data_IF_172068749267
#
_entry.id   IF_172068749267
#
_cell.length_a   1.000
_cell.length_b   1.000
_cell.length_c   1.000
_cell.angle_alpha   90.00
_cell.angle_beta   90.00
_cell.angle_gamma   90.00
#
_symmetry.space_group_name_H-M   'P 1'
#
loop_
_entity.id
_entity.type
_entity.pdbx_description
1 polymer ?
#
# COMPACT_ATOMS: atom_id res chain seq x y z
N UNK A 1 -15.83 8.67 6.70
CA UNK A 1 -17.45 8.97 7.39
C UNK A 1 -18.55 9.30 6.72
N UNK A 2 -19.55 9.03 5.75
CA UNK A 2 -20.62 9.68 5.22
C UNK A 2 -21.60 9.92 6.29
N UNK A 3 -22.33 10.53 6.67
CA UNK A 3 -23.40 10.92 7.12
C UNK A 3 -24.49 10.94 5.60
N UNK A 4 -25.17 10.13 5.72
CA UNK A 4 -25.83 9.96 4.10
C UNK A 4 -27.33 9.54 4.91
N UNK A 5 -28.14 10.62 4.67
CA UNK A 5 -29.85 10.89 5.36
C UNK A 5 -30.44 9.07 4.65
N UNK A 6 -30.74 8.53 5.98
CA UNK A 6 -31.50 7.78 6.08
C UNK A 6 -30.46 6.03 6.46
N UNK A 7 -29.48 6.07 6.30
CA UNK A 7 -28.38 5.35 6.69
C UNK A 7 -27.73 5.21 7.94
N UNK A 8 -28.47 4.18 8.47
CA UNK A 8 -27.92 4.62 10.32
C UNK A 8 -26.24 4.56 10.41
N UNK A 9 -25.88 5.52 11.48
CA UNK A 9 -24.32 5.42 11.28
C UNK A 9 -23.90 4.17 11.70
N UNK A 10 -23.71 3.44 11.61
CA UNK A 10 -23.19 1.57 12.84
C UNK A 10 -22.30 1.10 12.34
N UNK A 11 -21.18 1.53 11.19
CA UNK A 11 -20.15 1.09 10.08
C UNK A 11 -19.04 2.32 11.00
N UNK A 12 -18.48 1.52 11.77
CA UNK A 12 -16.89 2.08 12.31
C UNK A 12 -15.80 1.05 12.09
N UNK A 13 -15.16 1.69 11.83
CA UNK A 13 -13.75 0.92 11.52
C UNK A 13 -13.62 0.12 12.65
N UNK A 14 -13.08 -0.90 12.64
CA UNK A 14 -12.92 -1.80 13.71
C UNK A 14 -11.60 -1.68 14.80
N UNK A 15 -10.77 -1.42 14.23
CA UNK A 15 -9.56 -0.48 14.99
C UNK A 15 -9.86 0.58 15.53
N UNK A 16 -10.39 1.25 15.38
CA UNK A 16 -10.95 2.53 15.69
C UNK A 16 -12.16 2.47 16.46
N UNK A 17 -13.33 1.40 16.36
CA UNK A 17 -14.16 1.17 17.76
C UNK A 17 -13.16 0.31 19.31
N UNK A 18 -12.03 -0.46 18.78
CA UNK A 18 -11.37 -0.81 19.74
C UNK A 18 -10.64 -0.09 20.16
N UNK A 19 -10.05 1.25 20.06
CA UNK A 19 -9.07 2.38 20.56
C UNK A 19 -10.02 2.90 20.90
N UNK A 20 -11.33 3.39 21.05
CA UNK A 20 -12.35 4.03 21.52
C UNK A 20 -12.69 3.33 22.81
N UNK A 21 -12.83 1.90 22.82
CA UNK A 21 -13.55 1.24 23.81
C UNK A 21 -12.73 1.03 25.13
N UNK A 22 -11.62 0.84 24.70
CA UNK A 22 -10.23 0.85 25.54
C UNK A 22 -10.24 1.91 25.79
N UNK A 23 -10.85 3.18 25.82
CA UNK A 23 -10.21 4.83 26.45
C UNK A 23 -11.48 5.08 27.86
N UNK A 24 -11.19 5.42 28.84
CA UNK A 24 -12.34 5.44 30.00
C UNK A 24 -12.27 7.16 30.06
N UNK A 25 -13.53 7.15 30.04
CA UNK A 25 -14.14 8.68 30.26
C UNK A 25 -14.84 8.55 31.27
N UNK A 26 -13.94 9.84 31.83
CA UNK A 26 -14.52 10.16 33.22
C UNK A 26 -15.70 11.43 33.17
N UNK A 27 -16.95 11.88 34.11
CA UNK A 27 -17.18 12.22 34.25
C UNK A 27 -16.53 13.96 34.62
N UNK A 28 -17.27 14.94 33.72
CA UNK A 28 -16.20 16.24 33.76
C UNK A 28 -15.15 16.35 32.92
N UNK A 29 -15.16 15.09 31.86
CA UNK A 29 -13.92 15.25 31.17
C UNK A 29 -14.54 15.85 29.56
N UNK A 30 -13.40 16.96 29.09
CA UNK A 30 -13.99 17.58 28.12
C UNK A 30 -13.86 16.96 26.57
N UNK A 31 -14.45 16.89 25.75
CA UNK A 31 -14.58 15.62 24.53
C UNK A 31 -14.72 17.29 23.05
N UNK A 32 -13.95 16.55 21.77
CA UNK A 32 -14.82 17.26 20.55
C UNK A 32 -15.53 15.66 20.02
N UNK A 33 -16.42 16.52 19.31
CA UNK A 33 -16.89 15.06 18.54
C UNK A 33 -17.33 15.53 16.88
N UNK A 34 -17.01 14.68 16.22
CA UNK A 34 -17.39 15.32 14.55
C UNK A 34 -18.37 14.91 13.96
N UNK A 35 -18.95 16.18 13.54
CA UNK A 35 -20.23 16.35 12.72
C UNK A 35 -20.27 17.45 11.52
N UNK A 36 -20.79 16.93 10.97
CA UNK A 36 -20.95 17.76 9.43
C UNK A 36 -19.65 18.39 8.90
N UNK A 37 -18.93 17.91 8.88
CA UNK A 37 -17.05 18.11 8.58
C UNK A 37 -16.97 19.20 9.82
N UNK A 38 -17.56 18.98 10.85
CA UNK A 38 -17.02 20.06 11.92
C UNK A 38 -16.67 19.52 13.41
N UNK A 39 -15.55 20.08 14.35
CA UNK A 39 -15.82 19.59 15.00
C UNK A 39 -16.50 20.26 16.23
N UNK A 40 -17.40 19.14 17.40
CA UNK A 40 -18.04 20.21 18.36
C UNK A 40 -17.19 19.53 19.40
N UNK A 41 -16.97 20.65 20.20
CA UNK A 41 -16.43 20.53 21.80
C UNK A 41 -18.05 20.08 22.55
N UNK A 42 -17.86 19.23 23.74
CA UNK A 42 -18.88 19.11 24.51
C UNK A 42 -18.04 18.28 25.98
N UNK A 43 -18.79 18.29 27.11
CA UNK A 43 -18.29 17.78 28.59
C UNK A 43 -19.09 16.41 28.25
N UNK A 44 -18.18 15.15 29.27
CA UNK A 44 -18.93 14.19 29.70
C UNK A 44 -19.85 14.09 31.34
N UNK A 45 -20.64 13.82 30.78
CA UNK A 45 -21.83 14.08 32.27
C UNK A 45 -21.78 13.29 32.81
N UNK A 46 -22.23 11.69 32.40
CA UNK A 46 -22.01 10.37 33.27
C UNK A 46 -21.76 9.28 32.29
N UNK A 47 -21.45 8.48 33.01
CA UNK A 47 -21.80 6.76 31.89
C UNK A 47 -22.73 6.32 32.72
N UNK A 48 -23.74 5.69 31.55
CA UNK A 48 -25.11 5.19 31.94
C UNK A 48 -25.67 4.48 30.96
N UNK A 49 -25.81 2.97 30.73
CA UNK A 49 -26.31 1.82 29.45
C UNK A 49 -27.34 2.67 29.11
N UNK A 50 -27.47 2.26 27.66
CA UNK A 50 -28.44 2.74 26.91
C UNK A 50 -30.00 1.61 26.92
N UNK A 51 -29.81 0.60 27.24
CA UNK A 51 -30.71 -0.06 27.01
C UNK A 51 -30.43 -1.64 28.57
N UNK A 52 -31.21 -1.45 29.96
CA UNK A 52 -30.84 -2.06 30.95
C UNK A 52 -31.17 -3.60 31.00
N UNK A 53 -31.48 -4.01 29.78
CA UNK A 53 -31.39 -5.27 29.56
C UNK A 53 -29.45 -5.88 28.69
N UNK A 54 -28.91 -5.14 28.70
CA UNK A 54 -27.82 -5.07 27.68
C UNK A 54 -26.69 -3.72 28.20
N UNK A 55 -26.13 -4.13 30.12
CA UNK A 55 -25.64 -3.39 30.42
C UNK A 55 -24.42 -3.12 30.24
N UNK A 56 -23.56 -3.94 29.40
CA UNK A 56 -22.43 -3.93 28.76
C UNK A 56 -21.94 -3.41 27.64
N UNK A 57 -22.99 -2.94 26.95
CA UNK A 57 -23.75 -2.56 25.58
C UNK A 57 -22.30 -0.94 25.58
N UNK A 58 -21.73 -0.82 24.76
CA UNK A 58 -20.85 0.59 24.42
C UNK A 58 -21.80 1.50 23.88
N UNK A 59 -22.80 0.83 23.04
CA UNK A 59 -23.88 2.03 22.48
C UNK A 59 -24.21 2.64 23.29
N UNK A 60 -24.11 4.04 22.99
CA UNK A 60 -24.85 5.39 23.32
C UNK A 60 -24.54 5.62 24.92
N UNK A 61 -23.42 5.25 25.73
CA UNK A 61 -23.65 5.22 26.82
C UNK A 61 -22.90 6.00 27.32
N UNK A 62 -22.27 7.13 26.61
CA UNK A 62 -22.29 8.33 27.67
C UNK A 62 -22.92 9.54 27.03
N UNK A 63 -23.09 9.56 28.36
CA UNK A 63 -24.65 11.44 28.44
C UNK A 63 -23.29 12.50 28.58
N UNK A 64 -24.15 13.32 27.58
CA UNK A 64 -22.92 14.83 27.40
C UNK A 64 -23.91 15.77 27.08
N UNK A 65 -22.82 16.67 27.65
CA UNK A 65 -23.61 17.91 27.41
C UNK A 65 -22.46 18.67 26.50
N UNK A 66 -23.22 19.28 25.51
CA UNK A 66 -22.77 20.65 24.33
C UNK A 66 -22.51 21.66 24.90
N UNK A 67 -21.03 22.25 24.61
CA UNK A 67 -20.65 23.69 25.34
C UNK A 67 -21.57 24.88 24.75
N UNK A 68 -22.23 24.51 23.63
CA UNK A 68 -23.12 25.96 22.90
C UNK A 68 -24.64 25.62 23.93
N UNK A 69 -24.13 25.00 24.92
CA UNK A 69 -26.13 24.89 26.00
C UNK A 69 -26.98 24.50 25.26
N UNK A 70 -26.95 23.27 24.35
CA UNK A 70 -27.75 22.51 24.36
C UNK A 70 -28.14 21.12 24.73
N UNK A 71 -29.54 20.24 24.86
CA UNK A 71 -29.49 19.38 25.71
C UNK A 71 -28.45 18.44 25.69
N UNK A 72 -29.08 18.02 26.71
CA UNK A 72 -27.78 16.50 26.99
C UNK A 72 -28.03 15.52 26.22
N UNK A 73 -27.45 14.93 25.22
CA UNK A 73 -27.63 13.87 24.70
C UNK A 73 -26.51 12.77 24.83
N UNK A 74 -26.78 11.64 23.68
CA UNK A 74 -26.08 10.08 24.50
C UNK A 74 -25.12 10.20 23.08
N UNK A 75 -24.18 9.93 23.19
CA UNK A 75 -23.19 9.46 22.45
C UNK A 75 -22.45 8.35 22.54
N UNK A 76 -21.53 7.46 21.54
CA UNK A 76 -21.19 5.86 21.56
C UNK A 76 -20.01 6.56 22.15
N UNK A 77 -18.69 5.73 22.36
CA UNK A 77 -17.18 5.89 22.77
C UNK A 77 -16.68 6.23 21.46
N UNK A 78 -16.74 5.67 20.42
CA UNK A 78 -16.46 6.11 19.24
C UNK A 78 -16.81 7.45 18.55
N UNK A 79 -17.73 7.88 19.31
CA UNK A 79 -18.00 9.38 18.47
C UNK A 79 -17.23 10.47 19.29
N UNK A 80 -16.24 9.97 20.50
CA UNK A 80 -15.99 11.00 21.49
C UNK A 80 -14.27 11.17 21.36
N UNK A 81 -13.71 12.08 21.23
CA UNK A 81 -12.43 12.42 21.10
C UNK A 81 -11.74 13.45 21.97
N UNK A 82 -10.34 13.29 22.26
CA UNK A 82 -9.47 14.14 23.42
C UNK A 82 -9.96 15.75 22.44
N UNK A 83 -9.66 16.91 23.06
CA UNK A 83 -9.61 17.98 23.00
C UNK A 83 -8.00 18.11 21.94
N UNK A 84 -7.15 18.68 21.82
CA UNK A 84 -5.90 18.93 20.92
C UNK A 84 -5.50 20.09 21.87
N UNK A 85 -4.69 19.93 22.44
CA UNK A 85 -4.12 21.25 23.08
C UNK A 85 -2.37 21.91 21.63
N UNK A 86 -3.30 21.90 20.70
CA UNK A 86 -2.61 23.23 19.74
C UNK A 86 -3.08 24.04 19.06
N UNK A 87 -1.81 24.92 19.30
CA UNK A 87 -1.69 26.74 18.63
C UNK A 87 -2.21 26.75 17.53
N UNK A 88 -1.56 25.05 16.48
CA UNK A 88 -1.22 25.70 15.04
C UNK A 88 -2.98 25.22 14.40
N UNK A 89 -3.12 26.50 13.74
CA UNK A 89 -4.53 26.58 12.87
C UNK A 89 -4.38 25.96 11.36
N UNK A 90 -2.86 25.66 11.14
CA UNK A 90 -2.06 24.95 9.80
C UNK A 90 -3.11 23.17 9.39
N UNK A 91 -2.89 22.64 10.47
CA UNK A 91 -3.18 21.30 10.40
C UNK A 91 -5.20 21.33 10.45
N UNK A 92 -5.51 21.40 9.09
CA UNK A 92 -6.53 20.69 8.59
C UNK A 92 -7.36 19.80 9.11
N UNK A 93 -8.16 19.77 10.40
CA UNK A 93 -8.39 19.31 11.52
C UNK A 93 -8.79 17.22 11.37
N UNK A 94 -8.24 16.81 10.70
CA UNK A 94 -8.54 15.35 10.13
C UNK A 94 -8.77 14.41 11.34
N UNK A 95 -10.23 14.11 11.14
CA UNK A 95 -10.17 12.64 11.65
C UNK A 95 -9.30 11.62 11.95
N UNK A 96 -9.16 10.86 12.83
CA UNK A 96 -8.00 10.13 13.09
C UNK A 96 -7.88 8.87 11.64
N UNK A 97 -6.76 8.53 10.73
CA UNK A 97 -6.74 8.16 10.39
C UNK A 97 -6.22 6.32 10.75
N UNK A 98 -7.13 5.34 9.48
CA UNK A 98 -6.71 3.88 10.01
C UNK A 98 -4.84 3.65 9.85
N UNK A 99 -4.48 2.80 10.92
CA UNK A 99 -3.03 2.88 11.40
C UNK A 99 -3.30 1.13 10.62
N UNK A 100 -2.61 1.18 9.54
CA UNK A 100 -1.52 -0.29 8.80
C UNK A 100 -1.50 -0.98 10.59
N UNK A 101 -1.25 -2.31 10.57
CA UNK A 101 -0.21 -3.03 11.37
C UNK A 101 0.65 -3.40 10.47
N UNK A 102 1.57 -4.36 10.73
CA UNK A 102 3.40 -4.50 10.36
C UNK A 102 2.71 -5.34 9.14
N UNK A 103 2.24 -6.51 9.18
CA UNK A 103 1.13 -7.60 8.47
C UNK A 103 0.94 -6.99 7.19
N UNK A 104 -0.01 -5.96 7.17
CA UNK A 104 -0.75 -5.16 5.83
C UNK A 104 0.16 -5.01 5.27
N UNK A 105 0.71 -4.31 4.83
CA UNK A 105 2.13 -4.16 4.15
C UNK A 105 3.13 -4.73 4.21
N UNK A 106 4.14 -5.10 2.71
CA UNK A 106 5.54 -5.51 3.39
C UNK A 106 6.49 -4.08 3.65
N UNK A 107 6.92 -4.05 4.16
CA UNK A 107 8.46 -3.16 4.71
C UNK A 107 7.93 -2.57 6.24
N UNK A 108 9.04 -1.61 6.34
CA UNK A 108 9.34 -1.26 7.64
C UNK A 108 8.07 0.34 7.48
N UNK A 109 7.79 0.50 6.50
CA UNK A 109 7.21 2.08 5.64
C UNK A 109 6.37 2.00 4.70
N UNK A 110 4.98 1.89 4.62
CA UNK A 110 3.58 2.57 4.30
C UNK A 110 4.29 2.63 3.22
N UNK A 111 4.86 4.74 3.42
CA UNK A 111 5.19 5.77 2.89
C UNK A 111 6.11 5.14 1.29
N UNK A 112 7.14 4.81 1.71
CA UNK A 112 7.99 4.23 0.64
C UNK A 112 7.69 2.82 0.05
N UNK A 113 6.77 2.28 0.42
CA UNK A 113 6.43 1.17 -0.24
C UNK A 113 5.55 1.90 -1.17
N UNK A 114 4.73 2.59 -0.89
CA UNK A 114 3.70 3.36 -1.48
C UNK A 114 4.32 4.05 -3.05
N UNK A 115 5.33 4.87 -2.62
CA UNK A 115 6.38 5.23 -3.62
C UNK A 115 6.88 4.07 -4.66
N UNK A 116 7.64 3.13 -3.85
CA UNK A 116 7.96 2.12 -5.10
C UNK A 116 6.65 1.74 -6.13
N UNK A 117 5.19 1.40 -5.06
CA UNK A 117 4.40 0.54 -6.13
C UNK A 117 3.41 1.60 -7.09
N UNK A 118 3.88 2.87 -6.87
CA UNK A 118 3.22 4.26 -7.88
C UNK A 118 4.50 4.32 -9.13
N UNK A 119 6.07 4.32 -8.50
CA UNK A 119 7.03 4.07 -9.51
C UNK A 119 6.79 2.93 -10.62
N UNK A 120 6.07 1.71 -10.47
CA UNK A 120 6.41 0.73 -10.67
C UNK A 120 4.97 0.45 -11.70
N UNK A 121 3.98 0.97 -11.32
CA UNK A 121 2.34 1.23 -11.73
C UNK A 121 2.84 2.30 -13.05
N UNK A 122 3.28 3.27 -12.72
CA UNK A 122 3.90 4.53 -13.84
C UNK A 122 4.60 3.74 -14.79
N UNK A 123 5.55 3.06 -14.64
CA UNK A 123 6.22 2.39 -15.49
C UNK A 123 5.31 0.95 -16.68
N UNK A 124 4.70 0.72 -15.79
CA UNK A 124 3.59 -0.37 -16.71
C UNK A 124 2.75 0.22 -17.34
N UNK A 125 1.87 1.51 -16.90
CA UNK A 125 1.33 2.20 -17.54
C UNK A 125 1.83 2.68 -19.15
N UNK A 126 3.12 3.15 -19.10
CA UNK A 126 3.55 3.13 -20.46
C UNK A 126 3.80 2.15 -21.00
N UNK A 127 4.13 0.74 -20.77
CA UNK A 127 4.19 -0.38 -21.67
C UNK A 127 3.40 -0.64 -22.60
N UNK A 128 3.28 -0.99 -24.33
CA UNK A 128 2.53 -1.05 -25.06
C UNK A 128 0.80 -2.37 -24.50
N UNK A 129 1.82 -3.06 -23.66
CA UNK A 129 1.45 -4.28 -22.73
C UNK A 129 0.12 -4.27 -22.14
N UNK A 130 -0.05 -2.64 -21.26
CA UNK A 130 -0.64 -2.08 -20.58
C UNK A 130 -1.88 -1.09 -21.34
N UNK A 131 -1.46 -1.01 -22.85
CA UNK A 131 -2.37 0.01 -23.17
C UNK A 131 -3.67 0.67 -23.66
N UNK A 132 -5.05 -0.91 -22.98
CA UNK A 132 -5.91 -0.80 -22.69
C UNK A 132 -6.66 -0.32 -21.89
N UNK A 133 -5.81 -0.55 -20.84
CA UNK A 133 -6.24 -0.79 -19.20
C UNK A 133 -5.62 0.60 -18.79
N UNK A 134 -4.99 1.72 -18.94
CA UNK A 134 -4.29 2.68 -18.84
C UNK A 134 -5.26 3.71 -18.28
N UNK A 135 -6.68 3.44 -18.82
CA UNK A 135 -7.79 5.32 -18.30
C UNK A 135 -9.21 4.44 -18.09
N UNK A 136 -10.14 4.63 -17.69
CA UNK A 136 -11.33 4.30 -17.72
C UNK A 136 -12.13 3.79 -18.80
N UNK A 137 -12.42 2.90 -18.43
CA UNK A 137 -13.38 2.55 -20.17
C UNK A 137 -14.89 3.54 -20.25
N UNK A 138 -14.90 4.34 -20.89
CA UNK A 138 -15.88 4.68 -20.84
C UNK A 138 -17.59 4.12 -20.51
N UNK A 139 -18.08 4.28 -19.98
CA UNK A 139 -19.22 4.23 -19.27
C UNK A 139 -20.47 3.83 -20.75
N UNK A 140 -20.58 4.32 -21.39
CA UNK A 140 -21.43 4.16 -22.66
C UNK A 140 -20.87 3.24 -23.37
N UNK A 141 -19.54 2.77 -23.22
CA UNK A 141 -19.57 1.34 -23.69
C UNK A 141 -19.46 -0.03 -22.74
N UNK A 142 -19.61 0.65 -21.59
CA UNK A 142 -19.33 -0.81 -20.70
C UNK A 142 -21.30 -0.67 -20.20
N UNK A 143 -21.90 -2.20 -20.67
CA UNK A 143 -23.21 -2.26 -20.09
C UNK A 143 -23.19 -2.33 -18.52
N UNK A 144 -24.39 -2.02 -18.48
CA UNK A 144 -24.31 -2.12 -16.60
C UNK A 144 -24.42 -3.54 -15.80
N UNK A 145 -23.83 -4.69 -16.64
CA UNK A 145 -23.58 -6.00 -16.38
C UNK A 145 -22.12 -5.42 -15.76
N UNK A 146 -20.80 -4.29 -15.96
CA UNK A 146 -20.00 -4.56 -14.88
C UNK A 146 -20.24 -3.62 -13.79
N UNK A 147 -20.46 -3.81 -12.54
CA UNK A 147 -20.60 -3.34 -11.84
C UNK A 147 -19.53 -2.63 -11.17
N UNK A 148 -18.20 -2.67 -11.33
CA UNK A 148 -17.50 -2.50 -10.50
C UNK A 148 -15.94 -1.85 -11.99
N UNK A 149 -15.77 -0.70 -12.43
CA UNK A 149 -15.59 -0.39 -13.30
C UNK A 149 -13.77 0.25 -13.24
N UNK A 150 -13.05 -0.63 -13.20
CA UNK A 150 -11.38 -0.78 -12.88
C UNK A 150 -10.19 -0.50 -14.00
N UNK A 151 -9.53 0.40 -13.79
CA UNK A 151 -8.24 0.07 -14.51
C UNK A 151 -6.65 0.76 -13.77
N UNK A 152 -5.59 0.87 -14.69
CA UNK A 152 -4.42 0.91 -14.08
C UNK A 152 -4.17 2.29 -13.50
N UNK A 153 -4.78 3.59 -14.05
CA UNK A 153 -4.86 5.07 -13.94
C UNK A 153 -5.61 5.36 -12.68
N UNK A 154 -7.00 4.69 -12.60
CA UNK A 154 -8.13 4.58 -11.39
C UNK A 154 -7.03 3.77 -10.28
N UNK A 155 -6.77 2.83 -10.06
CA UNK A 155 -5.98 2.26 -9.09
C UNK A 155 -4.19 2.88 -9.09
N UNK A 156 -3.55 3.92 -9.66
CA UNK A 156 -2.95 4.65 -9.07
C UNK A 156 -3.19 5.88 -8.97
N UNK A 157 -4.04 6.35 -8.98
CA UNK A 157 -5.11 7.58 -8.47
C UNK A 157 -5.17 7.31 -6.37
N UNK A 158 -5.79 6.29 -6.80
CA UNK A 158 -6.87 5.36 -5.39
C UNK A 158 -4.93 5.32 -4.79
N UNK A 159 -4.29 4.49 -4.99
CA UNK A 159 -2.86 4.26 -4.41
C UNK A 159 -2.17 5.94 -4.24
N UNK A 160 -1.99 6.98 -4.82
CA UNK A 160 -1.80 8.12 -4.29
C UNK A 160 -2.10 8.64 -3.28
N UNK A 161 -3.39 8.55 -3.30
CA UNK A 161 -4.13 9.11 -2.60
C UNK A 161 -4.09 8.43 -0.78
N UNK A 162 -3.55 7.27 -0.79
CA UNK A 162 -3.49 6.44 0.44
C UNK A 162 -5.18 5.66 0.89
N UNK A 163 -5.68 5.53 -0.64
CA UNK A 163 -7.35 4.91 -0.43
C UNK A 163 -7.03 3.47 0.17
N UNK A 164 -5.85 2.68 0.03
CA UNK A 164 -5.47 1.68 0.63
C UNK A 164 -5.55 1.23 1.37
N UNK A 165 -6.47 0.60 2.42
CA UNK A 165 -5.94 0.70 4.09
C UNK A 165 -4.58 -0.67 3.87
N UNK A 166 -4.56 -1.86 3.31
CA UNK A 166 -3.66 -2.68 3.24
C UNK A 166 -3.36 -3.39 1.87
N UNK A 167 -2.43 -4.15 1.66
CA UNK A 167 -1.50 -4.09 0.16
C UNK A 167 -2.57 -5.03 -0.36
N UNK A 168 -3.36 -6.01 0.59
CA UNK A 168 -4.52 -6.93 -0.04
C UNK A 168 -5.44 -5.97 -0.90
N UNK A 169 -5.84 -4.90 -0.44
CA UNK A 169 -6.95 -3.76 -1.43
C UNK A 169 -6.48 -3.93 -2.70
N UNK A 170 -5.11 -2.81 -2.57
CA UNK A 170 -4.48 -3.19 -3.76
C UNK A 170 -5.13 -4.14 -4.62
N UNK A 171 -3.84 -5.49 -4.51
CA UNK A 171 -4.29 -6.87 -5.24
C UNK A 171 -5.90 -7.04 -5.78
N UNK A 172 -6.80 -7.24 -4.93
CA UNK A 172 -8.32 -7.04 -5.12
C UNK A 172 -8.69 -6.29 -6.43
N UNK A 173 -8.31 -4.89 -6.13
CA UNK A 173 -8.60 -4.01 -7.50
C UNK A 173 -7.59 -4.57 -8.58
N UNK A 174 -6.53 -5.30 -9.08
CA UNK A 174 -5.73 -5.55 -9.45
C UNK A 174 -6.50 -6.78 -10.39
N UNK A 175 -7.03 -7.29 -9.40
CA UNK A 175 -7.46 -8.98 -9.90
C UNK A 175 -9.28 -8.93 -10.74
N UNK A 176 -9.72 -7.63 -10.22
CA UNK A 176 -11.07 -7.30 -10.35
C UNK A 176 -10.71 -6.42 -11.79
N UNK A 177 -10.02 -5.89 -12.64
CA UNK A 177 -9.30 -5.40 -13.37
C UNK A 177 -9.40 -6.81 -14.73
N UNK A 178 -8.94 -7.72 -14.27
CA UNK A 178 -8.41 -9.07 -15.13
C UNK A 178 -10.17 -9.64 -15.23
N UNK A 179 -10.90 -9.64 -14.21
CA UNK A 179 -12.27 -10.12 -14.26
C UNK A 179 -13.05 -9.35 -15.00
N UNK A 180 -12.93 -8.49 -14.63
CA UNK A 180 -14.02 -7.30 -15.82
C UNK A 180 -13.51 -7.65 -16.91
N UNK A 181 -12.35 -7.51 -17.27
CA UNK A 181 -11.88 -8.15 -18.61
C UNK A 181 -12.29 -9.33 -19.63
N UNK A 182 -12.33 -10.20 -18.68
CA UNK A 182 -12.68 -12.05 -19.11
C UNK A 182 -14.48 -11.69 -18.74
N UNK A 183 -15.25 -10.77 -18.22
CA UNK A 183 -16.48 -10.68 -18.30
C UNK A 183 -16.92 -10.39 -19.57
N UNK A 184 -16.32 -9.26 -20.14
CA UNK A 184 -16.96 -7.99 -20.94
C UNK A 184 -16.23 -8.38 -22.35
N UNK A 185 -15.12 -9.06 -22.53
CA UNK A 185 -14.42 -9.50 -23.85
C UNK A 185 -14.34 -10.77 -24.30
N UNK A 186 -14.15 -11.04 -25.47
CA UNK A 186 -14.32 -12.12 -26.31
C UNK A 186 -12.73 -13.62 -25.68
N UNK A 187 -13.59 -14.64 -25.19
CA UNK A 187 -12.46 -15.47 -25.04
C UNK A 187 -10.93 -16.11 -25.61
N UNK A 188 -10.17 -15.65 -25.51
CA UNK A 188 -9.11 -15.29 -26.11
C UNK A 188 -8.45 -14.74 -27.09
N UNK A 189 -9.43 -13.20 -27.06
CA UNK A 189 -8.91 -12.26 -27.64
C UNK A 189 -7.59 -11.66 -26.89
N UNK A 190 -6.90 -11.02 -27.85
CA UNK A 190 -5.57 -10.54 -27.39
C UNK A 190 -6.02 -9.66 -26.25
N UNK A 191 -6.63 -8.67 -25.82
CA UNK A 191 -7.25 -7.85 -24.59
C UNK A 191 -6.82 -8.84 -23.56
N UNK A 192 -7.46 -10.28 -23.29
CA UNK A 192 -7.78 -11.18 -22.73
C UNK A 192 -5.81 -11.67 -22.44
N UNK A 193 -5.17 -12.02 -23.62
CA UNK A 193 -3.80 -12.37 -22.84
C UNK A 193 -3.11 -10.83 -22.10
N UNK A 194 -3.71 -9.84 -22.49
CA UNK A 194 -2.41 -8.65 -22.57
C UNK A 194 -2.80 -8.44 -20.61
N UNK A 195 -4.33 -8.19 -20.44
CA UNK A 195 -4.87 -8.32 -19.38
C UNK A 195 -4.41 -9.37 -18.10
N UNK A 196 -4.06 -10.43 -18.55
CA UNK A 196 -3.22 -11.23 -17.54
C UNK A 196 -2.04 -11.41 -17.33
N UNK A 197 -1.22 -10.65 -18.53
CA UNK A 197 -0.15 -10.56 -17.98
C UNK A 197 0.21 -9.34 -17.25
N UNK A 198 -0.37 -8.51 -17.51
CA UNK A 198 -0.58 -7.19 -16.90
C UNK A 198 -0.68 -7.28 -15.22
N UNK A 199 -1.99 -8.15 -15.31
CA UNK A 199 -2.20 -8.55 -13.61
C UNK A 199 -1.53 -9.17 -12.66
N UNK A 200 -0.38 -10.30 -13.86
CA UNK A 200 0.39 -11.57 -13.78
C UNK A 200 2.04 -10.33 -13.01
N UNK A 201 2.34 -9.40 -13.68
CA UNK A 201 3.40 -8.95 -13.58
C UNK A 201 2.94 -8.00 -12.07
N UNK A 202 1.98 -7.06 -12.13
CA UNK A 202 1.74 -6.15 -11.06
C UNK A 202 1.32 -7.04 -10.00
N UNK A 203 0.66 -8.30 -9.64
CA UNK A 203 0.71 -8.71 -8.77
C UNK A 203 1.97 -9.73 -8.44
N UNK A 204 2.98 -9.96 -9.13
CA UNK A 204 4.08 -10.32 -8.55
C UNK A 204 4.97 -9.42 -8.20
N UNK A 205 4.85 -7.63 -8.38
CA UNK A 205 5.78 -6.74 -8.05
C UNK A 205 5.07 -6.32 -6.91
N UNK A 206 4.20 -6.44 -6.72
CA UNK A 206 3.21 -5.94 -5.18
C UNK A 206 3.72 -7.01 -4.04
N UNK A 207 3.86 -8.76 -4.79
CA UNK A 207 4.40 -9.84 -3.91
C UNK A 207 5.81 -9.52 -3.79
N UNK A 208 6.38 -9.03 -4.49
CA UNK A 208 7.92 -8.95 -4.29
C UNK A 208 8.60 -7.74 -4.04
N UNK A 209 8.58 -7.03 -2.54
CA UNK A 209 8.61 -5.57 -1.91
C UNK A 209 10.55 -5.62 -2.23
N UNK A 210 10.89 -6.04 -2.69
CA UNK A 210 12.57 -6.07 -3.42
C UNK A 210 12.50 -6.20 -4.47
N UNK A 211 11.71 -6.20 -5.22
CA UNK A 211 12.04 -5.83 -6.74
C UNK A 211 11.63 -3.93 -6.99
N UNK A 212 12.45 -3.11 -7.10
CA UNK A 212 12.27 -1.70 -7.24
C UNK A 212 12.20 -1.47 -8.81
N UNK A 213 11.82 -2.25 -10.15
CA UNK A 213 11.73 -2.52 -11.25
C UNK A 213 10.79 -3.24 -11.80
N UNK A 214 9.67 -2.71 -12.17
CA UNK A 214 8.62 -3.73 -12.90
C UNK A 214 8.78 -4.39 -13.84
N UNK A 215 9.90 -3.63 -14.90
CA UNK A 215 10.63 -3.98 -15.89
C UNK A 215 11.13 -5.07 -15.97
N UNK A 216 11.64 -5.53 -14.77
CA UNK A 216 12.59 -6.89 -14.55
C UNK A 216 11.73 -7.94 -14.86
N UNK A 217 10.48 -7.95 -13.53
CA UNK A 217 9.57 -8.67 -13.79
C UNK A 217 8.52 -9.16 -15.21
N UNK A 218 8.69 -7.95 -15.87
CA UNK A 218 7.98 -8.19 -17.22
C UNK A 218 8.89 -8.82 -18.10
N UNK A 219 9.98 -8.30 -18.09
CA UNK A 219 11.02 -9.77 -19.00
C UNK A 219 11.85 -10.57 -18.67
N UNK A 220 11.27 -11.00 -17.78
CA UNK A 220 10.99 -12.36 -17.03
C UNK A 220 10.20 -13.18 -17.35
N UNK A 221 9.11 -12.44 -17.14
CA UNK A 221 7.40 -13.31 -17.48
C UNK A 221 7.33 -13.43 -19.19
N UNK A 222 8.14 -12.75 -20.09
CA UNK A 222 8.34 -12.86 -21.66
C UNK A 222 9.18 -14.15 -21.90
N UNK A 223 10.53 -14.27 -21.09
CA UNK A 223 11.23 -15.54 -21.36
C UNK A 223 11.08 -16.79 -21.10
N UNK A 224 9.88 -16.80 -19.80
CA UNK A 224 9.43 -17.75 -19.21
C UNK A 224 8.48 -18.50 -20.17
N UNK A 225 8.15 -17.74 -20.69
CA UNK A 225 7.44 -18.56 -21.99
C UNK A 225 7.78 -18.90 -23.42
N UNK A 226 8.99 -18.80 -23.63
CA UNK A 226 9.90 -19.15 -24.26
C UNK A 226 11.69 -19.98 -24.24
N UNK A 227 11.23 -21.45 -24.51
CA UNK A 227 12.22 -22.21 -24.11
C UNK A 227 13.92 -21.68 -23.72
N UNK A 228 14.37 -22.69 -22.20
CA UNK A 228 15.61 -22.41 -21.90
C UNK A 228 16.69 -21.88 -22.81
N UNK A 229 17.27 -20.67 -22.17
CA UNK A 229 18.05 -19.69 -22.69
C UNK A 229 19.51 -20.81 -22.62
N UNK A 230 20.12 -20.66 -23.23
CA UNK A 230 22.08 -20.77 -24.00
C UNK A 230 22.47 -19.95 -22.65
N UNK A 231 23.22 -20.56 -21.96
CA UNK A 231 24.28 -20.21 -21.09
C UNK A 231 25.45 -19.74 -21.79
N UNK A 232 25.35 -18.40 -21.77
CA UNK A 232 25.84 -17.41 -22.44
C UNK A 232 27.33 -17.33 -21.55
N UNK A 233 28.29 -17.59 -21.15
CA UNK A 233 29.11 -16.61 -20.37
C UNK A 233 29.67 -15.10 -19.96
N UNK A 234 28.66 -14.62 -19.91
CA UNK A 234 28.92 -13.10 -19.39
C UNK A 234 28.59 -12.99 -17.71
N UNK A 235 29.78 -12.81 -16.96
CA UNK A 235 29.45 -12.59 -15.98
C UNK A 235 28.34 -12.70 -15.00
N UNK A 236 28.84 -14.05 -14.08
CA UNK A 236 28.26 -14.33 -12.69
C UNK A 236 29.11 -13.06 -12.14
N UNK A 237 27.98 -11.88 -11.81
CA UNK A 237 28.47 -10.77 -10.60
C UNK A 237 28.74 -10.89 -9.24
N UNK A 238 29.98 -11.92 -9.24
CA UNK A 238 30.66 -12.26 -7.73
C UNK A 238 30.59 -11.15 -6.62
N UNK A 239 29.97 -9.56 -7.08
CA UNK A 239 30.42 -9.29 -6.29
C UNK A 239 29.22 -8.71 -4.92
N UNK A 240 27.62 -9.48 -5.04
CA UNK A 240 27.19 -9.68 -4.14
C UNK A 240 27.72 -10.89 -2.69
N UNK A 241 28.87 -11.82 -3.55
CA UNK A 241 29.20 -12.86 -2.76
C UNK A 241 30.07 -12.41 -1.15
N UNK A 242 30.52 -11.37 -1.58
CA UNK A 242 31.57 -10.39 -0.58
C UNK A 242 30.67 -9.78 0.41
N UNK A 243 29.59 -9.49 -0.10
CA UNK A 243 28.59 -9.02 0.95
C UNK A 243 27.86 -9.46 1.80
N UNK A 244 27.66 -10.47 1.08
CA UNK A 244 26.70 -11.61 1.85
C UNK A 244 27.76 -12.29 2.76
N UNK A 245 28.82 -12.56 2.12
CA UNK A 245 29.99 -13.12 3.04
C UNK A 245 30.37 -12.32 4.63
N UNK A 246 30.43 -10.68 4.01
CA UNK A 246 30.22 -9.80 5.45
C UNK A 246 29.34 -10.35 6.10
N UNK A 247 27.98 -10.29 5.40
CA UNK A 247 26.98 -9.76 6.67
C UNK A 247 27.02 -11.93 7.22
N UNK A 248 27.44 -12.81 6.78
CA UNK A 248 27.46 -13.86 7.57
C UNK A 248 28.64 -14.17 8.79
N UNK A 249 29.80 -12.98 8.07
CA UNK A 249 30.48 -12.99 9.58
C UNK A 249 30.25 -12.03 10.35
N UNK A 250 29.24 -11.20 10.23
CA UNK A 250 28.87 -9.66 11.22
C UNK A 250 28.31 -10.86 12.22
N UNK A 251 27.08 -11.65 11.73
CA UNK A 251 25.42 -12.67 12.06
C UNK A 251 26.54 -13.35 13.24
N UNK A 252 27.40 -14.50 12.57
CA UNK A 252 28.53 -15.54 13.30
C UNK A 252 29.35 -14.40 14.60
N UNK A 253 29.24 -13.23 14.39
CA UNK A 253 30.46 -12.39 15.60
C UNK A 253 29.02 -11.84 15.95
N UNK A 254 27.88 -11.92 16.37
CA UNK A 254 26.84 -11.76 17.27
C UNK A 254 26.59 -12.36 18.58
N UNK A 255 26.51 -12.22 19.90
CA UNK A 255 26.68 -12.69 21.05
C UNK A 255 25.14 -14.04 20.89
N UNK A 256 25.70 -14.82 21.29
CA UNK A 256 24.28 -15.94 21.27
C UNK A 256 23.57 -16.23 19.76
N UNK A 257 24.65 -16.30 18.72
CA UNK A 257 24.57 -16.69 17.70
C UNK A 257 24.76 -18.37 17.50
N UNK A 258 25.93 -18.64 18.49
CA UNK A 258 26.39 -20.21 18.90
C UNK A 258 25.07 -21.34 18.62
N UNK A 259 24.08 -20.86 19.03
CA UNK A 259 22.83 -21.63 19.22
C UNK A 259 22.27 -22.17 18.00
N UNK A 260 22.45 -20.87 16.59
CA UNK A 260 22.11 -21.40 15.68
C UNK A 260 23.25 -21.60 14.49
N UNK A 261 24.50 -21.77 14.91
CA UNK A 261 25.69 -21.98 14.46
C UNK A 261 25.61 -23.03 13.73
N UNK A 262 25.68 -24.53 14.31
CA UNK A 262 26.01 -25.42 14.29
C UNK A 262 24.70 -26.10 14.33
N UNK A 263 24.58 -27.40 13.17
CA UNK A 263 23.43 -28.74 13.07
C UNK A 263 23.13 -29.04 14.82
N UNK A 264 22.01 -28.99 15.64
CA UNK A 264 21.29 -29.22 16.33
C UNK A 264 21.53 -30.57 16.78
N UNK A 265 22.12 -30.74 18.32
CA UNK A 265 22.79 -31.86 18.69
C UNK A 265 21.30 -32.63 18.77
N UNK A 266 21.52 -34.22 18.44
CA UNK A 266 20.39 -35.11 18.72
C UNK A 266 20.37 -35.67 20.44
N UNK A 267 20.92 -35.20 21.16
CA UNK A 267 21.65 -35.63 22.44
C UNK A 267 21.12 -34.64 23.28
N UNK A 268 21.24 -33.58 22.88
CA UNK A 268 20.29 -32.01 23.48
C UNK A 268 19.36 -32.06 22.80
N UNK A 269 18.42 -32.18 21.89
CA UNK A 269 17.07 -32.18 21.35
C UNK A 269 16.91 -33.00 20.36
N UNK A 270 16.38 -34.12 21.64
CA UNK A 270 15.67 -35.26 20.79
C UNK A 270 14.60 -35.47 19.83
N UNK A 271 13.79 -34.50 19.90
CA UNK A 271 12.60 -34.46 18.93
C UNK A 271 12.83 -33.09 18.10
N UNK A 272 13.86 -32.70 17.86
CA UNK A 272 14.12 -31.63 17.28
C UNK A 272 13.84 -31.73 15.29
N UNK A 273 14.55 -32.85 15.11
CA UNK A 273 13.97 -33.44 13.25
C UNK A 273 13.10 -34.24 13.27
N UNK A 274 11.99 -34.49 14.33
CA UNK A 274 10.50 -34.69 14.24
C UNK A 274 9.36 -33.66 13.99
N UNK A 275 10.13 -32.36 14.73
CA UNK A 275 9.16 -30.80 14.60
C UNK A 275 9.63 -30.43 13.42
N UNK A 276 10.89 -30.14 13.17
CA UNK A 276 11.75 -29.62 12.06
C UNK A 276 11.89 -30.41 10.56
N UNK A 277 10.69 -29.67 10.19
CA UNK A 277 10.74 -30.51 9.03
C UNK A 277 12.28 -30.09 7.77
N UNK A 278 12.46 -29.37 7.91
CA UNK A 278 14.05 -28.66 6.89
C UNK A 278 14.87 -28.13 8.49
N UNK A 279 15.71 -28.95 8.75
CA UNK A 279 16.76 -28.34 9.69
C UNK A 279 17.88 -27.48 8.40
N UNK A 280 18.22 -26.66 9.10
CA UNK A 280 19.27 -25.55 8.68
C UNK A 280 19.89 -24.84 9.71
N UNK A 281 21.13 -24.64 9.43
CA UNK A 281 22.32 -24.00 10.17
C UNK A 281 23.04 -22.68 9.48
N UNK A 282 23.87 -21.97 10.23
CA UNK A 282 24.36 -21.01 9.90
C UNK A 282 25.76 -21.51 8.61
N UNK A 283 26.16 -22.97 9.86
CA UNK A 283 27.25 -23.27 8.96
C UNK A 283 26.88 -24.21 7.66
N UNK A 284 25.57 -24.39 7.44
CA UNK A 284 24.87 -24.87 6.02
C UNK A 284 25.21 -23.83 5.01
N UNK A 285 24.09 -22.86 5.57
CA UNK A 285 24.33 -21.69 4.77
C UNK A 285 25.84 -21.16 4.57
N UNK A 286 26.85 -21.17 5.43
CA UNK A 286 28.31 -20.54 5.28
C UNK A 286 28.74 -21.96 4.03
N UNK A 287 28.72 -23.23 3.97
CA UNK A 287 29.25 -24.32 3.28
C UNK A 287 28.54 -24.05 1.97
N UNK A 288 27.14 -23.92 1.77
CA UNK A 288 26.56 -23.60 0.62
C UNK A 288 26.77 -22.15 0.19
N UNK A 289 27.23 -21.25 0.29
CA UNK A 289 27.85 -19.93 0.19
C UNK A 289 29.27 -20.26 -0.50
N UNK A 290 29.79 -21.17 0.42
CA UNK A 290 31.36 -21.51 -0.14
C UNK A 290 31.88 -22.38 -1.16
N UNK A 291 30.88 -22.35 -1.95
CA UNK A 291 30.67 -24.11 -3.38
C UNK A 291 31.32 -23.00 -4.23
N UNK A 292 31.78 -23.81 -4.81
CA UNK A 292 32.34 -23.22 -6.16
C UNK A 292 31.55 -23.97 -7.65
N UNK A 293 31.13 -23.69 -8.28
CA UNK A 293 30.27 -22.57 -8.20
C UNK A 293 29.49 -22.27 -7.16
N UNK A 294 29.12 -21.31 -6.67
CA UNK A 294 28.01 -21.10 -5.34
C UNK A 294 27.44 -21.55 -5.47
N UNK A 295 26.92 -21.90 -4.35
CA UNK A 295 25.76 -22.61 -4.48
C UNK A 295 24.17 -22.54 -4.01
N UNK A 296 24.47 -21.08 -4.17
CA UNK A 296 23.20 -20.14 -4.57
C UNK A 296 23.14 -19.77 -5.82
N UNK A 297 21.85 -19.37 -6.42
CA UNK A 297 21.99 -18.99 -7.73
C UNK A 297 21.68 -17.03 -8.07
N UNK A 298 20.68 -16.79 -6.41
CA UNK A 298 21.03 -15.39 -6.13
C UNK A 298 21.07 -15.33 -4.99
N UNK A 299 21.21 -13.68 -4.39
CA UNK A 299 21.56 -13.24 -2.72
C UNK A 299 19.91 -13.80 -2.20
N UNK A 300 18.62 -13.66 -2.41
CA UNK A 300 17.28 -14.20 -1.90
C UNK A 300 16.90 -15.25 -1.59
N UNK A 301 18.16 -16.49 -2.27
CA UNK A 301 18.06 -17.81 -1.52
C UNK A 301 18.78 -17.98 -0.15
N UNK A 302 19.88 -17.03 -0.55
CA UNK A 302 20.99 -17.19 0.64
C UNK A 302 19.72 -16.35 2.10
N UNK A 303 19.48 -15.26 2.02
CA UNK A 303 18.27 -14.13 2.70
C UNK A 303 17.37 -15.82 3.43
N UNK A 304 16.57 -16.33 2.18
CA UNK A 304 15.43 -17.06 2.89
C UNK A 304 15.85 -18.19 3.58
N UNK A 305 17.48 -18.89 3.17
CA UNK A 305 18.23 -19.84 4.06
C UNK A 305 18.03 -19.20 5.57
N UNK A 306 18.56 -17.96 5.86
CA UNK A 306 18.71 -17.38 7.10
C UNK A 306 17.33 -17.47 7.89
N UNK A 307 16.40 -16.82 7.14
CA UNK A 307 15.03 -16.51 7.54
C UNK A 307 14.48 -17.60 8.08
N UNK A 308 14.87 -18.94 7.43
CA UNK A 308 14.42 -20.48 7.61
C UNK A 308 15.33 -20.95 8.50
N UNK A 309 16.52 -20.79 9.13
CA UNK A 309 16.89 -20.70 10.22
C UNK A 309 16.01 -19.72 11.83
N UNK A 310 15.87 -18.86 11.61
CA UNK A 310 15.19 -18.05 12.29
C UNK A 310 13.63 -18.42 12.66
N UNK A 311 12.97 -19.21 11.20
CA UNK A 311 11.96 -19.56 11.55
C UNK A 311 12.09 -21.19 12.33
N UNK A 312 12.65 -21.66 12.23
CA UNK A 312 12.74 -23.42 12.78
C UNK A 312 13.09 -22.52 14.19
N UNK A 313 14.10 -21.76 14.71
CA UNK A 313 14.04 -21.38 16.50
C UNK A 313 12.47 -21.24 16.84
N UNK A 314 12.19 -20.27 16.31
CA UNK A 314 10.74 -20.03 16.72
C UNK A 314 9.68 -20.85 16.77
N UNK A 315 9.68 -22.31 15.58
CA UNK A 315 8.67 -22.98 15.43
C UNK A 315 8.90 -24.00 16.23
N UNK A 316 10.36 -24.37 16.62
CA UNK A 316 10.69 -25.44 17.83
C UNK A 316 10.57 -24.87 19.12
N UNK A 317 9.91 -23.24 19.07
CA UNK A 317 10.03 -22.78 20.38
C UNK A 317 10.72 -23.20 22.12
N UNK A 318 12.00 -22.94 21.35
CA UNK A 318 12.94 -23.01 22.59
C UNK A 318 13.02 -21.64 23.35
N UNK A 319 13.11 -21.28 24.63
CA UNK A 319 13.47 -19.86 25.08
C UNK A 319 14.09 -19.21 24.42
N UNK A 320 15.60 -20.02 24.76
CA UNK A 320 16.94 -19.47 24.24
C UNK A 320 17.08 -19.10 22.71
N UNK A 321 16.77 -19.98 22.05
CA UNK A 321 16.69 -19.46 20.44
C UNK A 321 16.08 -18.63 20.20
N UNK A 322 14.79 -18.70 20.94
CA UNK A 322 13.51 -17.14 20.18
C UNK A 322 14.41 -15.98 21.06
N UNK A 323 15.12 -15.99 21.74
CA UNK A 323 15.53 -14.55 22.45
C UNK A 323 16.50 -14.22 21.61
N UNK A 324 17.35 -14.96 21.17
CA UNK A 324 17.94 -14.74 20.02
C UNK A 324 18.02 -14.32 19.12
N UNK A 325 17.08 -15.23 18.11
CA UNK A 325 16.22 -14.55 17.14
C UNK A 325 15.53 -13.42 17.18
N UNK A 326 14.80 -12.93 17.93
CA UNK A 326 14.68 -11.15 18.78
C UNK A 326 15.48 -10.88 18.60
N UNK A 327 16.72 -10.59 18.58
CA UNK A 327 18.27 -9.87 18.13
C UNK A 327 18.82 -9.87 17.28
N UNK A 328 19.03 -11.32 16.50
CA UNK A 328 19.55 -11.40 15.39
C UNK A 328 18.70 -11.02 14.26
N UNK A 329 17.20 -11.18 13.81
CA UNK A 329 16.34 -11.52 12.87
C UNK A 329 16.41 -10.00 12.48
N UNK A 330 15.78 -8.99 13.20
CA UNK A 330 15.46 -7.76 12.65
C UNK A 330 17.10 -6.71 12.54
N UNK A 331 18.10 -6.86 13.36
CA UNK A 331 19.84 -6.71 12.58
C UNK A 331 20.04 -7.19 11.45
N UNK A 332 19.48 -8.58 11.29
CA UNK A 332 20.00 -9.59 9.76
C UNK A 332 19.16 -8.80 9.03
N UNK A 333 18.11 -8.41 8.96
CA UNK A 333 17.01 -7.32 8.17
C UNK A 333 17.84 -5.64 7.38
N UNK A 334 18.32 -5.22 8.88
CA UNK A 334 18.82 -4.35 8.49
C UNK A 334 19.98 -4.40 7.96
N UNK A 335 20.66 -5.37 7.49
CA UNK A 335 22.13 -5.81 6.96
C UNK A 335 21.67 -5.88 6.10
N UNK A 336 20.95 -6.82 5.37
CA UNK A 336 20.88 -6.70 4.47
C UNK A 336 20.17 -5.42 3.56
N UNK A 337 18.88 -4.84 4.27
CA UNK A 337 18.67 -3.86 3.71
C UNK A 337 19.69 -2.54 2.71
N UNK A 338 20.77 -2.63 4.16
CA UNK A 338 22.28 -1.75 3.81
C UNK A 338 22.49 -1.74 2.27
N UNK A 339 23.31 -3.12 2.39
CA UNK A 339 24.01 -3.43 1.12
C UNK A 339 23.27 -3.61 0.21
N UNK A 340 21.65 -4.45 0.07
CA UNK A 340 20.55 -3.95 -1.18
C UNK A 340 20.50 -2.22 -1.36
N UNK A 341 20.65 -1.31 -0.51
CA UNK A 341 20.92 0.26 -1.45
C UNK A 341 22.49 0.61 -1.83
N UNK A 342 23.38 -0.29 -1.48
CA UNK A 342 24.29 -0.09 -2.16
C UNK A 342 24.59 -0.81 -3.39
N UNK A 343 24.11 -1.72 -3.67
CA UNK A 343 23.59 -2.77 -4.95
C UNK A 343 23.14 -1.67 -5.99
N UNK A 344 21.67 -1.56 -5.00
CA UNK A 344 20.98 -0.05 -5.65
C UNK A 344 21.20 1.33 -6.29
N UNK A 345 22.65 1.71 -5.93
CA UNK A 345 23.23 2.51 -6.26
C UNK A 345 24.01 2.47 -7.40
N UNK A 346 24.58 1.02 -7.50
CA UNK A 346 26.08 0.83 -8.26
C UNK A 346 24.85 0.17 -9.62
N UNK A 347 24.30 -0.38 -9.70
CA UNK A 347 23.11 -0.90 -10.55
C UNK A 347 22.19 0.55 -11.26
N UNK A 348 21.95 1.68 -10.69
CA UNK A 348 21.35 2.80 -10.98
C UNK A 348 22.49 3.24 -11.73
N UNK A 349 23.27 3.51 -11.33
CA UNK A 349 24.75 4.21 -12.26
C UNK A 349 24.97 3.52 -13.71
N UNK A 350 24.92 2.59 -13.53
CA UNK A 350 25.20 1.22 -14.83
C UNK A 350 24.22 1.31 -16.05
N UNK A 351 22.76 1.44 -14.95
CA UNK A 351 21.11 1.66 -16.02
C UNK A 351 21.42 2.99 -16.45
N UNK A 352 21.43 3.83 -15.60
CA UNK A 352 21.17 5.21 -16.32
C UNK A 352 22.46 5.46 -17.94
N UNK A 353 23.48 4.88 -17.61
CA UNK A 353 24.72 4.82 -18.33
C UNK A 353 24.20 4.20 -19.58
N UNK A 354 23.83 3.22 -19.58
CA UNK A 354 23.44 1.79 -20.48
C UNK A 354 22.27 2.42 -21.35
N UNK A 355 21.01 3.27 -20.45
CA UNK A 355 19.78 3.76 -20.91
C UNK A 355 20.04 5.21 -21.90
N UNK A 356 20.97 5.64 -21.85
CA UNK A 356 21.56 7.29 -21.92
C UNK A 356 22.08 6.33 -23.31
N UNK A 357 23.32 5.76 -23.22
CA UNK A 357 23.93 5.13 -24.68
C UNK A 357 22.81 4.46 -26.00
N UNK A 358 21.77 3.94 -25.25
CA UNK A 358 20.59 3.39 -26.22
C UNK A 358 20.01 4.44 -26.74
N UNK A 359 19.73 5.51 -25.81
CA UNK A 359 18.92 6.85 -26.78
C UNK A 359 20.05 7.66 -28.00
N UNK A 360 21.13 7.71 -27.11
CA UNK A 360 21.90 8.15 -28.42
C UNK A 360 21.98 7.78 -29.38
N UNK A 361 22.08 5.92 -29.74
CA UNK A 361 22.00 5.30 -30.84
C UNK A 361 20.83 5.16 -31.24
N UNK A 362 19.61 4.98 -30.65
CA UNK A 362 18.64 5.20 -31.53
C UNK A 362 18.22 6.82 -32.25
N UNK A 363 18.73 7.75 -31.55
CA UNK A 363 18.88 9.36 -32.43
C UNK A 363 20.09 9.52 -33.36
N UNK A 364 20.71 8.45 -33.38
CA UNK A 364 22.21 8.66 -33.97
C UNK A 364 21.24 7.50 -35.52
N UNK A 365 20.36 6.85 -35.00
CA UNK A 365 20.25 6.12 -36.58
C UNK A 365 18.50 7.09 -37.06
N UNK A 366 18.21 8.21 -36.45
CA UNK A 366 17.43 8.91 -37.29
C UNK A 366 17.83 10.10 -37.74
N UNK A 367 19.00 10.68 -38.00
CA UNK A 367 19.79 11.42 -38.28
C UNK A 367 20.34 10.99 -39.95
N UNK A 368 20.11 9.99 -40.62
CA UNK A 368 20.56 9.54 -41.86
C UNK A 368 19.54 9.01 -42.87
N UNK A 369 18.12 9.80 -42.79
CA UNK A 369 17.30 9.76 -43.75
C UNK A 369 16.62 11.04 -43.91
N UNK A 370 17.63 12.25 -43.84
CA UNK A 370 16.99 13.62 -44.49
C UNK A 370 18.25 14.40 -44.84
N UNK A 371 18.11 14.05 -46.44
CA UNK A 371 19.14 15.38 -47.08
C UNK A 371 18.78 14.99 -48.48
N UNK A 372 17.54 15.35 -49.25
CA UNK A 372 18.00 15.49 -50.74
C UNK A 372 17.52 16.95 -50.86
N UNK A 373 18.26 17.69 -51.67
CA UNK A 373 17.84 19.17 -52.07
C UNK A 373 17.59 20.34 -50.90
N UNK A 374 18.10 21.64 -51.12
CA UNK A 374 18.79 22.44 -52.12
C UNK A 374 19.60 23.47 -51.80
N UNK A 375 20.51 24.44 -52.37
CA UNK A 375 21.56 25.06 -52.15
C UNK A 375 21.31 26.32 -51.67
N UNK A 376 22.75 27.21 -51.25
CA UNK A 376 22.98 28.65 -51.36
C UNK A 376 22.97 29.24 -49.49
N UNK A 377 24.41 29.75 -49.58
CA UNK A 377 24.86 29.96 -48.75
C UNK A 377 24.41 31.44 -47.81
N UNK A 378 25.56 32.30 -46.68
CA UNK A 378 26.56 32.16 -46.24
C UNK A 378 26.51 31.91 -44.52
N UNK A 379 27.24 31.10 -43.25
CA UNK A 379 27.68 31.71 -42.44
C UNK A 379 28.08 32.94 -41.98
N UNK A 380 27.88 33.49 -40.86
CA UNK A 380 29.08 33.76 -40.01
C UNK A 380 28.88 33.51 -38.64
N UNK A 381 30.33 32.77 -38.06
CA UNK A 381 30.58 33.29 -37.11
C UNK A 381 30.46 33.09 -35.50
N UNK A 382 30.95 32.05 -34.77
CA UNK A 382 31.33 32.02 -33.75
C UNK A 382 31.79 33.10 -32.60
N UNK A 383 31.40 33.79 -31.50
CA UNK A 383 32.03 34.10 -30.29
C UNK A 383 31.40 34.10 -28.71
N UNK A 384 31.37 33.17 -27.88
CA UNK A 384 32.25 33.65 -26.71
C UNK A 384 30.82 33.94 -25.59
N UNK A 385 30.33 33.15 -24.93
CA UNK A 385 29.90 33.88 -23.31
C UNK A 385 29.95 34.85 -22.77
N UNK A 386 28.78 35.03 -21.82
CA UNK A 386 29.19 35.49 -20.34
C UNK A 386 27.41 35.64 -20.06
N UNK A 387 27.80 35.39 -18.87
CA UNK A 387 27.31 35.06 -17.38
C UNK A 387 26.26 36.01 -17.36
N UNK A 388 24.82 36.84 -17.03
CA UNK A 388 24.21 37.16 -15.86
C UNK A 388 23.15 37.06 -14.86
N UNK A 389 23.20 37.25 -13.79
CA UNK A 389 22.70 36.77 -12.82
C UNK A 389 21.29 37.50 -12.87
N UNK A 390 20.30 36.92 -11.71
CA UNK A 390 19.41 37.75 -11.57
C UNK A 390 17.94 38.22 -11.36
N UNK A 391 16.80 37.90 -11.56
CA UNK A 391 16.23 38.48 -9.88
C UNK A 391 14.57 37.84 -9.96
N UNK A 392 14.68 37.47 -8.52
CA UNK A 392 13.37 37.40 -7.69
C UNK A 392 12.44 38.70 -7.89
N UNK A 393 11.47 38.63 -8.15
CA UNK A 393 9.92 39.58 -7.34
C UNK A 393 8.92 38.66 -7.16
N UNK A 394 8.90 38.88 -5.42
CA UNK A 394 7.68 38.21 -5.01
C UNK A 394 6.63 39.44 -5.14
N UNK A 395 4.82 38.55 -5.11
CA UNK A 395 3.88 39.52 -4.52
C UNK A 395 2.71 38.41 -3.80
N UNK A 396 2.21 39.00 -2.84
CA UNK A 396 1.21 38.21 -1.94
C UNK A 396 0.17 39.68 -1.77
N UNK A 397 -0.79 39.76 -1.37
CA UNK A 397 -2.19 39.49 -1.72
C UNK A 397 -3.40 40.18 -1.45
N UNK A 398 -4.67 39.88 -1.77
CA UNK A 398 -5.68 40.85 -1.15
C UNK A 398 -6.87 40.15 -1.26
N UNK A 399 -7.70 39.68 0.13
CA UNK A 399 -8.47 39.41 0.05
C UNK A 399 -10.12 39.83 -0.40
N UNK A 400 -10.91 39.17 -0.21
CA UNK A 400 -12.54 39.66 0.23
C UNK A 400 -13.12 38.18 0.59
N UNK A 401 -14.16 39.12 1.27
CA UNK A 401 -14.89 37.89 2.44
C UNK A 401 -16.22 37.97 1.91
N UNK A 402 -17.40 36.51 2.34
CA UNK A 402 -18.66 36.59 2.47
C UNK A 402 -19.32 35.89 3.39
N UNK A 403 -20.17 35.90 4.54
CA UNK A 403 -21.34 35.77 5.52
C UNK A 403 -22.58 35.41 4.21
N UNK A 404 -22.81 34.04 4.34
CA UNK A 404 -23.83 33.53 4.89
C UNK A 404 -24.53 32.62 5.50
N UNK A 405 -25.48 32.93 6.96
CA UNK A 405 -26.49 32.06 7.60
C UNK A 405 -27.24 31.66 7.21
N UNK A 406 -27.49 30.05 7.41
CA UNK A 406 -29.11 29.66 7.42
C UNK A 406 -29.16 28.57 8.69
N UNK A 407 -29.82 28.39 9.30
CA UNK A 407 -30.24 27.51 10.54
C UNK A 407 -31.45 26.71 10.26
N UNK A 408 -31.67 25.25 10.63
CA UNK A 408 -32.56 24.63 11.34
C UNK A 408 -31.70 23.03 11.44
N UNK A 409 -32.55 23.19 12.89
CA UNK A 409 -33.10 21.61 13.37
C UNK A 409 -34.01 21.32 13.33
N UNK A 410 -34.54 19.48 12.92
CA UNK A 410 -35.33 19.09 13.71
C UNK A 410 -35.15 17.43 12.92
N UNK A 411 -34.73 16.07 13.67
CA UNK A 411 -35.50 15.46 15.53
C UNK A 411 -36.42 14.74 14.82
N UNK A 412 -35.93 13.43 15.47
CA UNK A 412 -36.81 11.90 15.98
C UNK A 412 -37.91 12.15 15.12
N UNK A 413 -38.30 10.98 14.44
CA UNK A 413 -39.96 10.26 14.90
C UNK A 413 -39.75 8.70 15.48
N UNK A 414 -39.89 8.69 16.49
CA UNK A 414 -40.33 7.15 17.04
C UNK A 414 -41.92 7.39 16.84
N UNK A 415 -42.49 6.09 16.23
CA UNK A 415 -44.03 5.65 16.35
C UNK A 415 -44.08 4.38 16.13
N UNK A 416 -44.34 3.44 17.33
CA UNK A 416 -44.90 2.08 17.46
C UNK A 416 -46.63 2.35 17.22
N UNK A 417 -46.87 1.00 16.62
CA UNK A 417 -48.34 0.33 16.88
C UNK A 417 -49.29 0.38 15.93
N UNK A 418 -50.06 -0.62 15.30
CA UNK A 418 -51.12 -1.48 14.83
C UNK A 418 -51.94 -0.87 14.10
N UNK A 419 -52.38 -1.45 13.04
CA UNK A 419 -53.71 -2.69 12.95
C UNK A 419 -54.83 -1.85 12.51
N UNK A 420 -55.33 -1.80 11.54
CA UNK A 420 -56.47 -2.29 10.85
C UNK A 420 -56.69 -2.18 9.19
N UNK A 421 -56.87 -3.40 9.03
CA UNK A 421 -57.88 -3.92 8.02
C UNK A 421 -58.85 -3.32 7.64
N UNK A 422 -58.74 -2.82 6.09
CA UNK A 422 -60.29 -3.48 5.11
C UNK A 422 -60.13 -2.53 3.82
N UNK A 423 -60.15 -3.28 3.08
CA UNK A 423 -61.01 -3.05 1.78
C UNK A 423 -60.99 -2.20 0.67
N UNK A 424 -59.52 -3.18 -0.43
CA UNK A 424 -60.00 -2.60 -1.63
C UNK A 424 -61.52 -2.81 -2.23
N UNK A 425 -62.25 -1.67 -3.13
CA UNK A 425 -63.12 -1.67 -3.98
C UNK A 425 -62.29 -0.60 -4.96
N UNK A 426 -62.60 -1.32 -6.32
CA UNK A 426 -62.58 -0.29 -7.55
C UNK A 426 -63.77 -0.75 -7.56
N UNK A 427 -64.16 0.71 -8.45
CA UNK A 427 -65.56 0.62 -9.53
C UNK A 427 -65.16 1.85 -10.45
N UNK A 428 -64.96 1.75 -11.80
CA UNK A 428 -65.06 2.41 -13.21
C UNK A 428 -66.27 3.64 -13.13
N UNK A 429 -66.57 4.05 -13.66
CA UNK A 429 -66.71 5.34 -15.08
C UNK A 429 -67.04 6.54 -13.92
N UNK A 430 -67.19 7.29 -14.97
CA UNK A 430 -67.45 7.80 -16.35
C UNK A 430 -66.96 9.53 -16.73
N UNK A 431 -66.37 9.49 -17.92
CA UNK A 431 -66.78 11.14 -18.41
C UNK A 431 -66.05 12.08 -18.79
N UNK A 432 -65.79 12.03 -20.23
CA UNK A 432 -65.90 13.31 -21.02
C UNK A 432 -64.09 13.91 -21.57
N UNK A 433 -63.53 13.72 -22.25
CA UNK A 433 -63.05 14.43 -24.12
C UNK A 433 -62.08 13.65 -24.87
#
# INVERSE_FOLDING_TARGET
FHDVDGIADFIILKQYYDQAIQREWTTGDHFRCFIDDTWWPGTIVKREAFDPLHENSPFQCYIIRWDNGENEERLSPWDIFECEDSSDESNLVKMPSYQPTPDEWPGDDVDDERERLLKGIDTLIQMDVAKQFREPVQLAWYPVVIAYPIDLGTIRERLSNGYYRRSNALKWDVKKMEENAKNFNEKGSQIIEQVKMVTKILLKYIDDYSCDDIDVIYQRSLHSEQVPLPISSSSWNEEWLDDYQTILNDILSQPGSELLRYPIDENEYPDYERIIKTPICFDDVQAKLNQTPCGYRHSREFIADCHLIFQNAITYADPEMIEVVKQLGPWFDRRVAIFDRRQRRSNNQYTSEMTTRRRELQNSSADENNIYTTEDAPAPATTSSSSRQNRRTQFSPTTLTTDRRHSHFNRISTVNNQSRTTQEQNSDEDDDD
#
